data_IF_721240479123
#
_entry.id   IF_721240479123
#
_cell.length_a   1.000
_cell.length_b   1.000
_cell.length_c   1.000
_cell.angle_alpha   90.00
_cell.angle_beta   90.00
_cell.angle_gamma   90.00
#
_symmetry.space_group_name_H-M   'P 1'
#
loop_
_entity.id
_entity.type
_entity.pdbx_description
1 polymer ?
#
# COMPACT_ATOMS: atom_id res chain seq x y z
N UNK A 1 16.62 -1.30 14.88
CA UNK A 1 15.85 -1.93 14.20
C UNK A 1 16.52 -1.50 12.72
N UNK A 2 16.36 -2.47 11.97
CA UNK A 2 16.93 -2.11 10.55
C UNK A 2 15.10 -1.55 9.63
N UNK A 3 15.66 -0.44 9.12
CA UNK A 3 14.75 -0.11 8.36
C UNK A 3 14.27 -1.22 6.98
N UNK A 4 12.73 -1.69 7.02
CA UNK A 4 12.15 -2.28 6.19
C UNK A 4 11.48 -1.92 5.55
N UNK A 5 11.78 -2.36 4.02
CA UNK A 5 10.81 -2.31 3.44
C UNK A 5 9.42 -3.33 2.79
N UNK A 6 8.81 -3.25 1.87
CA UNK A 6 7.37 -3.49 1.48
C UNK A 6 7.40 -3.50 -0.13
N UNK A 7 7.82 -4.99 -0.68
CA UNK A 7 7.79 -4.99 -2.00
C UNK A 7 5.99 -6.13 -2.15
N UNK A 8 4.94 -5.41 -3.29
CA UNK A 8 3.91 -6.25 -3.66
C UNK A 8 3.66 -5.98 -4.98
N UNK A 9 3.37 -7.46 -5.44
CA UNK A 9 2.48 -7.74 -7.25
C UNK A 9 1.48 -7.08 -7.07
N UNK A 10 0.83 -6.34 -8.31
CA UNK A 10 -0.35 -5.88 -8.30
C UNK A 10 -1.68 -7.18 -8.24
N UNK A 11 -1.42 -8.18 -8.31
CA UNK A 11 -2.44 -9.68 -8.67
C UNK A 11 -2.30 -9.66 -6.47
N UNK A 12 -1.18 -9.45 -5.85
CA UNK A 12 -1.04 -9.55 -4.58
C UNK A 12 -2.54 -8.49 -3.83
N UNK A 13 -1.47 -7.29 -4.14
CA UNK A 13 -2.20 -5.77 -3.83
C UNK A 13 -4.20 -5.79 -4.19
N UNK A 14 -4.11 -6.49 -5.52
CA UNK A 14 -5.67 -6.79 -5.67
C UNK A 14 -6.19 -7.65 -4.62
N UNK A 15 -5.32 -8.53 -4.03
CA UNK A 15 -6.06 -9.39 -2.58
C UNK A 15 -5.92 -8.79 -1.36
N UNK A 16 -5.12 -7.63 -1.52
CA UNK A 16 -4.71 -6.62 -0.36
C UNK A 16 -5.45 -5.65 0.04
N UNK A 17 -6.46 -5.33 -1.29
CA UNK A 17 -7.19 -4.33 -0.93
C UNK A 17 -8.44 -4.37 -1.15
N UNK A 18 -8.67 -5.87 -0.45
CA UNK A 18 -10.35 -6.48 -0.66
C UNK A 18 -10.17 -6.37 0.74
N UNK A 19 -11.77 -5.84 1.34
CA UNK A 19 -12.67 -5.78 2.48
C UNK A 19 -11.69 -5.53 3.72
N UNK A 20 -11.62 -7.00 4.06
CA UNK A 20 -11.10 -7.59 5.73
C UNK A 20 -9.60 -7.36 5.84
N UNK A 21 -8.45 -7.04 4.41
CA UNK A 21 -6.88 -6.71 4.08
C UNK A 21 -6.74 -5.50 4.05
N UNK A 22 -7.91 -4.48 3.79
CA UNK A 22 -7.30 -3.34 3.55
C UNK A 22 -6.33 -2.44 4.34
N UNK A 23 -7.17 -2.81 5.72
CA UNK A 23 -6.43 -1.77 6.90
C UNK A 23 -5.20 -2.45 7.50
N UNK A 24 -5.60 -3.76 7.27
CA UNK A 24 -3.67 -4.72 7.77
C UNK A 24 -2.68 -4.32 6.42
N UNK A 25 -3.30 -3.93 4.85
CA UNK A 25 -2.29 -3.58 4.04
C UNK A 25 -1.49 -2.19 5.00
N UNK A 26 -2.27 -1.52 5.11
CA UNK A 26 -2.42 -0.07 5.29
C UNK A 26 -1.35 0.17 6.94
N UNK A 27 -1.97 -1.00 7.54
CA UNK A 27 -0.56 -0.84 8.78
C UNK A 27 0.49 -1.52 8.70
N UNK A 28 0.67 -2.25 7.75
CA UNK A 28 2.11 -3.20 7.36
C UNK A 28 3.01 -1.48 6.42
N UNK A 29 1.86 -1.17 5.68
CA UNK A 29 2.48 -0.14 5.14
C UNK A 29 3.18 0.61 5.67
N UNK A 30 2.20 1.24 6.66
CA UNK A 30 2.86 2.52 7.52
C UNK A 30 4.04 1.87 8.21
N UNK A 31 4.89 0.80 8.34
CA UNK A 31 5.53 0.74 9.36
C UNK A 31 6.80 0.70 8.83
N UNK A 32 6.60 0.31 7.42
CA UNK A 32 7.75 0.01 6.51
C UNK A 32 8.51 1.65 5.65
N UNK A 33 9.59 1.49 5.70
CA UNK A 33 9.93 2.78 5.56
C UNK A 33 9.59 3.20 3.59
N UNK A 34 10.07 1.99 2.71
CA UNK A 34 9.32 2.14 1.50
C UNK A 34 8.31 1.00 1.29
N UNK A 35 7.45 1.18 0.60
CA UNK A 35 6.78 0.38 -0.07
C UNK A 35 6.51 0.55 -1.48
N UNK A 36 6.61 -0.56 -2.46
CA UNK A 36 6.70 -0.92 -3.83
C UNK A 36 6.11 -1.90 -4.22
N UNK A 37 4.63 -1.41 -5.47
CA UNK A 37 3.57 -1.58 -5.88
C UNK A 37 4.44 -2.36 -7.30
N UNK A 38 4.72 -3.63 -7.56
CA UNK A 38 5.03 -3.69 -9.06
C UNK A 38 3.54 -4.18 -9.62
N UNK A 39 3.88 -4.17 -11.06
CA UNK A 39 3.07 -4.30 -11.93
C UNK A 39 1.37 -4.64 -11.51
N UNK A 40 1.34 -3.13 -11.28
CA UNK A 40 -0.18 -2.45 -10.47
C UNK A 40 -1.06 -1.91 -12.12
N UNK A 41 -1.96 -2.02 -11.68
CA UNK A 41 -2.87 -1.20 -12.68
C UNK A 41 -3.52 0.32 -12.17
N UNK A 42 -3.60 1.32 -13.05
CA UNK A 42 -4.26 2.37 -12.73
C UNK A 42 -5.20 2.63 -12.13
N UNK A 43 -6.11 1.66 -11.88
CA UNK A 43 -7.31 1.42 -10.55
C UNK A 43 -6.51 1.22 -9.41
N UNK A 44 -5.65 -0.09 -9.35
CA UNK A 44 -5.11 -0.65 -8.17
C UNK A 44 -4.28 0.67 -7.67
N UNK A 45 -3.62 1.86 -8.46
CA UNK A 45 -3.38 2.87 -7.71
C UNK A 45 -3.97 3.81 -6.96
N UNK A 46 -4.97 3.93 -7.87
CA UNK A 46 -5.71 5.03 -7.50
C UNK A 46 -6.56 4.44 -6.34
N UNK A 47 -6.83 3.31 -6.01
CA UNK A 47 -7.27 2.72 -4.81
C UNK A 47 -6.53 2.46 -3.23
N UNK A 48 -5.17 2.94 -3.85
CA UNK A 48 -3.99 2.97 -2.75
C UNK A 48 -3.92 3.84 -2.20
N UNK A 49 -3.87 5.34 -3.32
CA UNK A 49 -3.96 6.67 -3.08
C UNK A 49 -5.33 7.06 -2.18
N UNK A 50 -6.71 6.51 -2.76
CA UNK A 50 -7.28 6.64 -1.64
C UNK A 50 -7.80 6.13 -0.31
N UNK A 51 -7.49 4.79 -0.37
CA UNK A 51 -7.27 3.95 0.95
C UNK A 51 -6.17 5.04 2.13
N UNK A 52 -5.28 5.41 1.68
CA UNK A 52 -4.20 6.34 2.49
C UNK A 52 -4.51 7.78 2.91
N UNK A 53 -5.69 7.97 1.74
CA UNK A 53 -5.57 9.56 1.82
C UNK A 53 -6.97 9.67 3.14
N UNK A 54 -7.96 8.56 2.77
CA UNK A 54 -8.84 8.52 3.91
C UNK A 54 -8.43 7.82 5.02
N UNK A 55 -7.64 7.36 5.71
CA UNK A 55 -7.28 6.83 6.74
C UNK A 55 -5.73 7.16 7.37
N UNK A 56 -4.99 7.81 6.65
CA UNK A 56 -3.49 8.79 7.20
C UNK A 56 -3.60 9.47 6.69
N UNK A 57 -3.03 10.38 7.78
CA UNK A 57 -2.64 12.30 7.70
C UNK A 57 -1.46 12.43 7.40
N UNK A 58 -0.76 12.42 6.21
CA UNK A 58 0.26 12.62 5.62
C UNK A 58 1.59 11.92 5.58
N UNK A 59 1.23 10.43 5.09
CA UNK A 59 2.04 9.49 4.44
C UNK A 59 2.17 9.54 2.78
N UNK A 60 3.18 10.33 2.22
CA UNK A 60 3.32 10.21 1.41
C UNK A 60 4.14 8.70 0.66
N UNK A 61 3.69 7.62 0.62
CA UNK A 61 4.05 6.56 0.36
C UNK A 61 4.25 6.61 -1.08
N UNK A 62 5.59 6.51 -1.16
CA UNK A 62 5.74 6.79 -3.25
C UNK A 62 6.06 5.34 -4.05
N UNK A 63 4.73 5.67 -4.50
CA UNK A 63 4.38 4.39 -5.62
C UNK A 63 5.33 4.45 -6.72
N UNK A 64 6.29 3.70 -6.63
CA UNK A 64 6.89 3.05 -8.39
C UNK A 64 6.72 2.18 -8.13
#
# INVERSE_FOLDING_TARGET
FEDFGLLITGQALGYALKNKLKMKFLELGTICKAVICCRVTQLQKAQVVELVIQNEKKNYISYF
#
